data_IF_605426913023
#
_entry.id   IF_605426913023
#
_cell.length_a   1.000
_cell.length_b   1.000
_cell.length_c   1.000
_cell.angle_alpha   90.00
_cell.angle_beta   90.00
_cell.angle_gamma   90.00
#
_symmetry.space_group_name_H-M   'P 1'
#
loop_
_entity.id
_entity.type
_entity.pdbx_description
1 polymer ?
#
# COMPACT_ATOMS: atom_id res chain seq x y z
N UNK A 1 -11.24 2.35 -7.61
CA UNK A 1 -9.96 2.44 -8.94
C UNK A 1 -10.28 2.97 -9.82
N UNK A 2 -10.99 4.00 -10.16
CA UNK A 2 -11.52 3.97 -11.96
C UNK A 2 -11.32 5.20 -12.11
N UNK A 3 -11.89 5.89 -11.21
CA UNK A 3 -11.43 7.11 -10.86
C UNK A 3 -9.64 7.94 -10.44
N UNK A 4 -8.92 7.05 -9.64
CA UNK A 4 -7.65 6.92 -9.34
C UNK A 4 -6.56 6.67 -11.03
N UNK A 5 -7.56 5.83 -11.49
CA UNK A 5 -6.58 5.40 -12.86
C UNK A 5 -6.78 6.51 -13.62
N UNK A 6 -8.05 7.17 -13.71
CA UNK A 6 -8.09 8.47 -14.73
C UNK A 6 -7.34 9.72 -14.17
N UNK A 7 -6.95 9.87 -12.72
CA UNK A 7 -6.15 10.64 -12.62
C UNK A 7 -4.32 10.39 -12.47
N UNK A 8 -4.36 9.40 -13.70
CA UNK A 8 -2.81 8.72 -13.88
C UNK A 8 -2.00 8.13 -12.50
N UNK A 9 -3.05 7.74 -11.43
CA UNK A 9 -2.37 7.18 -10.52
C UNK A 9 -2.56 5.85 -10.59
N UNK A 10 -1.39 5.19 -10.60
CA UNK A 10 -0.91 3.62 -11.00
C UNK A 10 -1.24 3.02 -8.70
N UNK A 11 -2.33 1.91 -9.62
CA UNK A 11 -2.79 1.41 -7.67
C UNK A 11 -1.72 -0.51 -7.90
N UNK A 12 -1.39 -0.44 -6.56
CA UNK A 12 -0.59 -1.59 -6.66
C UNK A 12 -1.70 -2.35 -5.05
N UNK A 13 -1.84 -3.26 -5.34
CA UNK A 13 -2.08 -3.93 -3.95
C UNK A 13 -1.12 -4.86 -3.37
N UNK A 14 -0.57 -4.91 -2.00
CA UNK A 14 -0.21 -5.66 -1.19
C UNK A 14 -0.87 -6.48 0.18
N UNK A 15 -0.64 -7.82 -0.10
CA UNK A 15 -1.29 -8.64 0.39
C UNK A 15 -0.52 -9.95 1.15
N UNK A 16 -0.84 -10.44 2.09
CA UNK A 16 -0.11 -11.45 3.22
C UNK A 16 -0.62 -12.85 2.43
N UNK A 17 -2.11 -12.65 1.62
CA UNK A 17 -2.47 -14.09 1.28
C UNK A 17 -1.86 -14.61 0.32
N UNK A 18 -2.33 -15.80 0.07
CA UNK A 18 -1.82 -16.64 -1.36
C UNK A 18 -1.89 -16.00 -2.67
N UNK A 19 -1.26 -16.59 -3.43
CA UNK A 19 -1.22 -16.35 -5.27
C UNK A 19 -2.94 -16.13 -5.17
N UNK A 20 -3.61 -17.28 -5.53
CA UNK A 20 -4.69 -17.59 -5.71
C UNK A 20 -6.11 -16.54 -5.15
N UNK A 21 -5.74 -16.32 -3.79
CA UNK A 21 -6.97 -15.18 -3.27
C UNK A 21 -6.07 -13.63 -3.51
N UNK A 22 -5.02 -13.40 -3.40
CA UNK A 22 -4.68 -12.03 -3.85
C UNK A 22 -5.35 -11.88 -5.27
N UNK A 23 -4.86 -12.74 -6.22
CA UNK A 23 -5.25 -12.88 -7.56
C UNK A 23 -6.61 -12.51 -7.99
N UNK A 24 -7.73 -13.59 -7.39
CA UNK A 24 -9.38 -13.02 -7.07
C UNK A 24 -9.51 -11.79 -6.84
N UNK A 25 -8.91 -11.09 -5.53
CA UNK A 25 -9.30 -10.32 -5.01
C UNK A 25 -8.70 -8.91 -5.38
N UNK A 26 -7.66 -9.14 -6.45
CA UNK A 26 -6.85 -7.84 -7.33
C UNK A 26 -7.98 -7.70 -8.41
N UNK A 27 -8.52 -8.96 -9.43
CA UNK A 27 -9.49 -8.91 -10.32
C UNK A 27 -10.57 -8.42 -9.75
N UNK A 28 -11.60 -8.82 -8.59
CA UNK A 28 -12.54 -8.08 -8.21
C UNK A 28 -12.56 -6.58 -8.24
N UNK A 29 -11.40 -6.04 -6.92
CA UNK A 29 -11.12 -5.03 -6.76
C UNK A 29 -10.44 -4.19 -8.40
N UNK A 30 -10.88 -4.57 -9.86
CA UNK A 30 -10.17 -4.13 -11.07
C UNK A 30 -8.74 -3.29 -10.75
N UNK A 31 -7.84 -3.80 -9.73
CA UNK A 31 -6.56 -3.63 -9.39
C UNK A 31 -5.62 -4.42 -10.45
N UNK A 32 -4.56 -3.85 -11.38
CA UNK A 32 -3.20 -4.30 -12.33
C UNK A 32 -2.22 -4.88 -11.89
N UNK A 33 -2.16 -4.33 -10.87
CA UNK A 33 -0.64 -5.09 -9.73
C UNK A 33 -1.00 -5.15 -8.66
N UNK A 34 -0.49 -6.14 -8.15
CA UNK A 34 -0.44 -7.04 -7.05
C UNK A 34 1.06 -7.45 -6.39
N UNK A 35 1.00 -7.99 -5.49
CA UNK A 35 2.23 -8.73 -4.50
C UNK A 35 1.31 -10.04 -3.62
N UNK A 36 1.50 -11.21 -3.77
CA UNK A 36 1.05 -11.84 -3.00
C UNK A 36 2.17 -12.25 -1.64
N UNK A 37 1.58 -13.11 -0.39
CA UNK A 37 2.67 -13.15 0.25
C UNK A 37 3.61 -12.30 0.89
N UNK A 38 3.19 -11.43 1.04
CA UNK A 38 4.34 -10.24 1.41
C UNK A 38 4.29 -10.22 3.22
N UNK A 39 5.64 -10.05 3.34
CA UNK A 39 5.81 -9.77 5.21
C UNK A 39 5.97 -7.92 5.53
N UNK A 40 5.33 -7.67 6.41
CA UNK A 40 5.32 -6.57 6.84
C UNK A 40 6.92 -5.83 6.62
N UNK A 41 7.38 -6.00 6.27
CA UNK A 41 8.63 -5.49 5.89
C UNK A 41 8.91 -5.56 4.56
N UNK A 42 8.46 -6.46 4.00
CA UNK A 42 8.56 -6.36 2.48
C UNK A 42 7.78 -4.98 2.02
N UNK A 43 6.66 -4.59 2.43
CA UNK A 43 5.75 -3.52 2.21
C UNK A 43 6.54 -2.28 2.35
N UNK A 44 7.50 -2.12 3.33
CA UNK A 44 7.85 -0.62 3.13
C UNK A 44 9.26 -0.88 2.33
N UNK A 45 10.14 -2.16 1.89
CA UNK A 45 10.84 -2.21 0.88
C UNK A 45 10.55 -1.53 -0.18
N UNK A 46 8.97 -2.29 -0.82
CA UNK A 46 8.20 -1.81 -1.72
C UNK A 46 8.41 -0.15 -2.58
N UNK A 47 7.95 -0.01 -1.10
CA UNK A 47 7.68 1.68 -1.31
C UNK A 47 8.74 1.93 -1.72
N UNK A 48 10.04 1.80 -1.07
CA UNK A 48 11.08 2.09 -1.51
C UNK A 48 11.69 2.13 -2.42
N UNK A 49 11.51 0.76 -3.23
CA UNK A 49 11.71 0.52 -4.59
C UNK A 49 11.12 1.82 -4.98
N UNK A 50 9.90 2.03 -5.34
CA UNK A 50 9.16 2.36 -6.09
C UNK A 50 9.48 3.78 -5.95
N UNK A 51 9.49 4.52 -4.52
CA UNK A 51 10.25 5.97 -4.21
C UNK A 51 11.82 6.05 -5.25
N UNK A 52 12.65 4.80 -5.36
CA UNK A 52 14.06 5.09 -5.57
C UNK A 52 13.55 5.23 -7.43
N UNK A 53 12.79 4.48 -8.20
CA UNK A 53 12.37 4.80 -9.50
C UNK A 53 11.63 5.87 -9.95
N UNK A 54 11.62 7.01 -8.54
CA UNK A 54 11.34 8.45 -9.05
C UNK A 54 9.90 8.47 -8.71
N UNK A 55 8.94 7.61 -8.32
CA UNK A 55 7.61 7.74 -7.59
C UNK A 55 7.71 8.45 -6.56
N UNK A 56 6.64 9.11 -6.69
CA UNK A 56 5.77 9.50 -5.50
C UNK A 56 4.66 8.42 -4.56
N UNK A 57 4.70 7.80 -3.77
CA UNK A 57 4.21 7.14 -3.21
C UNK A 57 3.03 7.34 -1.50
N UNK A 58 1.72 7.06 -2.20
CA UNK A 58 0.75 7.20 -0.73
C UNK A 58 0.19 5.51 -0.74
N UNK A 59 0.80 5.69 0.62
CA UNK A 59 0.24 4.04 1.09
C UNK A 59 -1.06 4.36 2.15
N UNK A 60 -1.71 3.21 1.87
CA UNK A 60 -2.54 3.28 2.62
C UNK A 60 -3.10 1.85 3.39
N UNK A 61 -3.12 1.62 4.64
CA UNK A 61 -2.68 1.06 5.76
C UNK A 61 -3.64 0.82 6.81
N UNK A 62 -3.72 -0.42 7.70
CA UNK A 62 -4.63 -0.27 8.91
C UNK A 62 -3.51 0.45 10.04
N UNK A 63 -2.61 1.05 10.13
CA UNK A 63 -1.82 1.60 10.70
C UNK A 63 -0.81 0.93 11.75
N UNK A 64 -1.71 -0.79 12.39
CA UNK A 64 -0.80 -1.69 12.99
C UNK A 64 -0.14 -2.31 12.40
N UNK A 65 -0.14 -3.16 11.51
CA UNK A 65 0.43 -3.97 10.32
C UNK A 65 1.56 -3.45 9.62
N UNK A 66 1.43 -2.24 9.12
CA UNK A 66 1.32 -1.34 7.97
C UNK A 66 2.73 -0.22 8.14
N UNK A 67 2.75 -0.18 9.73
CA UNK A 67 3.44 1.32 10.64
C UNK A 67 4.65 1.29 9.64
N UNK A 68 5.90 0.44 9.60
CA UNK A 68 7.04 0.51 8.80
C UNK A 68 6.87 1.17 7.53
N UNK A 69 5.53 0.33 6.82
CA UNK A 69 5.29 0.90 5.18
C UNK A 69 4.38 2.48 5.05
N UNK A 70 4.03 2.69 6.08
CA UNK A 70 3.39 4.51 6.23
C UNK A 70 4.42 5.19 6.78
N UNK A 71 5.37 4.70 7.35
CA UNK A 71 6.45 5.92 7.73
C UNK A 71 7.09 5.84 6.74
N UNK A 72 7.76 4.89 5.63
CA UNK A 72 8.22 4.87 4.36
C UNK A 72 7.97 5.87 3.40
N UNK A 73 6.44 6.09 3.15
CA UNK A 73 6.16 6.35 2.03
C UNK A 73 5.87 7.86 2.11
N UNK A 74 5.72 8.54 1.02
CA UNK A 74 5.83 10.15 1.20
C UNK A 74 4.02 10.79 1.57
N UNK A 75 3.17 9.84 1.15
CA UNK A 75 1.57 10.68 1.91
C UNK A 75 1.36 9.08 2.90
N UNK A 76 1.13 9.24 4.31
CA UNK A 76 0.48 7.94 4.11
C UNK A 76 -0.76 7.95 5.19
N UNK A 77 -2.05 7.11 4.99
CA UNK A 77 -3.47 7.12 5.20
C UNK A 77 -3.92 6.01 5.63
N UNK A 78 -4.02 6.05 7.14
CA UNK A 78 -4.45 5.14 8.15
C UNK A 78 -5.88 4.68 8.44
N UNK A 79 -6.29 3.38 8.40
CA UNK A 79 -7.88 2.77 7.82
C UNK A 79 -8.20 2.17 9.14
N UNK A 80 -8.24 2.92 9.93
CA UNK A 80 -8.28 2.48 11.39
C UNK A 80 -8.48 3.71 12.41
N UNK A 81 -9.51 3.35 14.09
CA UNK A 81 -9.15 4.75 14.64
C UNK A 81 -8.56 5.34 14.77
N UNK A 82 -7.78 6.44 14.28
CA UNK A 82 -6.66 6.78 14.56
C UNK A 82 -6.62 7.99 15.57
N UNK A 83 -6.54 6.78 17.11
CA UNK A 83 -6.08 7.90 17.84
C UNK A 83 -3.92 8.16 18.04
N UNK A 84 -3.32 6.50 17.99
CA UNK A 84 -2.18 7.32 18.27
C UNK A 84 -0.67 7.04 17.42
N UNK A 85 -1.00 6.60 16.08
CA UNK A 85 -0.02 6.10 15.14
C UNK A 85 0.12 7.40 14.32
N UNK A 86 -0.61 8.30 13.95
CA UNK A 86 -0.55 9.20 12.69
C UNK A 86 -0.37 11.17 13.32
N UNK A 87 -0.14 10.96 14.84
CA UNK A 87 0.34 12.06 14.89
C UNK A 87 1.90 12.24 14.79
N UNK A 88 2.77 11.62 14.48
CA UNK A 88 4.37 11.76 14.27
C UNK A 88 5.09 11.50 13.58
N UNK A 89 4.54 11.74 12.62
CA UNK A 89 5.42 12.20 11.28
C UNK A 89 4.94 13.50 10.77
N UNK A 90 5.14 14.44 10.63
CA UNK A 90 4.98 15.36 10.10
C UNK A 90 6.56 16.59 9.86
#
# INVERSE_FOLDING_TARGET
IRRLRKMGITVYMLTGDNEDTAREIAQKAAIGHYKSSVLPQDKALFIKQLQQEGKKVAMVGDGINDSAALAQADLSIAMGKGSDIAMDTA
#
